data_IF_142077244462
#
_entry.id   IF_142077244462
#
_cell.length_a   1.000
_cell.length_b   1.000
_cell.length_c   1.000
_cell.angle_alpha   90.00
_cell.angle_beta   90.00
_cell.angle_gamma   90.00
#
_symmetry.space_group_name_H-M   'P 1'
#
loop_
_entity.id
_entity.type
_entity.pdbx_description
1 polymer ?
#
# COMPACT_ATOMS: atom_id res chain seq x y z
N UNK A 1 15.53 4.73 -13.36
CA UNK A 1 14.68 5.20 -11.76
C UNK A 1 13.98 6.15 -12.29
N UNK A 2 12.63 5.85 -13.31
CA UNK A 2 11.24 6.81 -13.41
C UNK A 2 10.99 7.47 -11.90
N UNK A 3 11.87 8.99 -11.75
CA UNK A 3 10.52 9.18 -10.64
C UNK A 3 10.00 9.38 -10.47
N UNK A 4 9.18 8.94 -9.70
CA UNK A 4 7.49 8.45 -9.47
C UNK A 4 7.77 10.12 -8.52
N UNK A 5 6.52 10.71 -8.74
CA UNK A 5 6.53 12.13 -7.90
C UNK A 5 5.76 11.60 -6.75
N UNK A 6 6.26 12.43 -5.76
CA UNK A 6 6.17 12.33 -3.95
C UNK A 6 5.05 11.97 -3.96
N UNK A 7 3.63 12.57 -4.79
CA UNK A 7 2.16 12.27 -4.43
C UNK A 7 2.03 10.83 -4.38
N UNK A 8 2.44 10.25 -5.69
CA UNK A 8 2.20 8.73 -5.95
C UNK A 8 2.62 7.67 -5.15
N UNK A 9 3.93 8.57 -4.11
CA UNK A 9 4.37 7.88 -3.53
C UNK A 9 3.97 7.55 -2.24
N UNK A 10 3.31 8.30 -2.07
CA UNK A 10 2.10 8.82 -0.76
C UNK A 10 1.28 8.09 -1.24
N UNK A 11 0.27 7.95 -2.24
CA UNK A 11 -0.55 7.86 -2.80
C UNK A 11 -0.57 6.00 -2.60
N UNK A 12 0.94 5.57 -2.82
CA UNK A 12 1.12 3.83 -2.99
C UNK A 12 1.44 3.89 -1.29
N UNK A 13 2.28 5.02 -0.77
CA UNK A 13 1.82 4.77 0.64
C UNK A 13 0.64 4.54 1.64
N UNK A 14 -0.14 4.98 1.13
CA UNK A 14 -1.74 5.60 1.95
C UNK A 14 -2.17 4.18 1.62
N UNK A 15 -2.55 3.26 0.83
CA UNK A 15 -3.13 1.88 0.47
C UNK A 15 -2.52 1.11 0.93
N UNK A 16 -0.96 0.76 0.98
CA UNK A 16 -0.26 0.12 2.07
C UNK A 16 -0.71 0.17 3.85
N UNK A 17 -0.79 1.25 4.01
CA UNK A 17 -1.42 1.55 5.10
C UNK A 17 -2.62 1.32 5.43
N UNK A 18 -3.81 1.60 4.85
CA UNK A 18 -4.98 1.19 4.41
C UNK A 18 -5.27 -0.14 4.53
N UNK A 19 -4.19 -1.24 4.00
CA UNK A 19 -4.33 -2.69 3.73
C UNK A 19 -3.86 -3.01 5.15
N UNK A 20 -2.63 -2.88 6.20
CA UNK A 20 -2.35 -3.21 7.26
C UNK A 20 -3.35 -2.35 8.51
N UNK A 21 -3.74 -1.92 8.17
CA UNK A 21 -5.02 -1.24 9.36
C UNK A 21 -6.20 -1.61 9.39
N UNK A 22 -6.30 -2.22 7.79
CA UNK A 22 -7.81 -2.87 7.76
C UNK A 22 -8.38 -3.96 8.32
N UNK A 23 -6.93 -5.02 8.92
CA UNK A 23 -6.62 -6.07 9.50
C UNK A 23 -7.32 -5.93 10.62
N UNK A 24 -7.68 -6.64 11.33
CA UNK A 24 -8.42 -6.46 12.85
C UNK A 24 -6.71 -6.63 13.80
N UNK A 25 -6.01 -7.53 13.27
CA UNK A 25 -4.28 -7.61 13.73
C UNK A 25 -3.37 -7.16 13.29
N UNK A 26 -2.94 -6.19 13.12
CA UNK A 26 -1.38 -5.36 12.49
C UNK A 26 -0.50 -6.31 13.15
N UNK A 27 0.41 -7.07 12.08
CA UNK A 27 0.92 -7.58 12.45
C UNK A 27 2.68 -7.00 12.48
N UNK A 28 4.03 -7.03 13.49
CA UNK A 28 5.13 -6.63 13.66
C UNK A 28 5.57 -6.41 11.98
N UNK A 29 5.34 -7.78 11.14
CA UNK A 29 6.17 -7.64 9.78
C UNK A 29 5.48 -6.63 8.71
N UNK A 30 4.14 -6.12 8.59
CA UNK A 30 2.84 -5.66 7.73
C UNK A 30 3.64 -4.32 8.46
N UNK A 31 3.84 -3.73 9.80
CA UNK A 31 3.97 -2.75 10.57
C UNK A 31 5.93 -2.32 9.77
N UNK A 32 6.90 -3.52 9.68
CA UNK A 32 8.09 -3.24 9.60
C UNK A 32 8.10 -3.38 7.99
N UNK A 33 7.21 -3.46 7.10
CA UNK A 33 7.20 -3.59 5.63
C UNK A 33 6.61 -1.90 5.34
N UNK A 34 5.32 -1.70 5.82
CA UNK A 34 5.47 0.19 5.82
C UNK A 34 6.48 0.99 6.71
N UNK A 35 6.84 1.03 7.28
CA UNK A 35 8.03 1.03 7.50
C UNK A 35 9.29 1.51 6.65
N UNK A 36 9.46 0.56 6.14
CA UNK A 36 10.44 0.26 4.94
C UNK A 36 9.94 0.89 3.67
N UNK A 37 8.97 0.89 3.54
CA UNK A 37 8.26 1.32 2.34
C UNK A 37 8.57 3.30 2.52
N UNK A 38 8.09 3.81 3.80
CA UNK A 38 8.39 4.96 3.70
C UNK A 38 9.65 5.37 3.56
N UNK A 39 10.34 4.71 4.47
CA UNK A 39 11.91 5.27 5.02
C UNK A 39 12.52 4.89 3.25
N UNK A 40 12.40 3.55 1.90
CA UNK A 40 12.94 4.10 0.64
C UNK A 40 12.41 5.38 -0.24
N UNK A 41 11.20 6.22 0.20
CA UNK A 41 10.67 6.89 -0.17
C UNK A 41 10.61 8.43 0.42
N UNK A 42 11.90 8.60 1.25
CA UNK A 42 12.48 9.08 2.10
C UNK A 42 11.37 10.22 2.79
N UNK A 43 10.69 9.23 3.50
CA UNK A 43 9.30 9.97 4.24
C UNK A 43 9.65 10.68 5.38
N UNK A 44 9.84 11.85 5.92
CA UNK A 44 10.25 12.01 7.22
C UNK A 44 8.67 11.75 8.29
N UNK A 45 8.76 12.21 9.30
CA UNK A 45 7.69 11.91 10.46
C UNK A 45 6.59 12.89 10.09
N UNK A 46 6.29 13.89 9.35
CA UNK A 46 5.42 14.20 8.83
C UNK A 46 4.20 13.88 8.17
N UNK A 47 5.46 13.57 6.80
CA UNK A 47 5.20 12.54 5.80
C UNK A 47 4.28 11.26 6.22
N UNK A 48 4.96 10.47 7.38
CA UNK A 48 4.31 9.13 7.65
C UNK A 48 2.84 9.61 8.89
N UNK A 49 2.62 10.56 9.15
CA UNK A 49 1.83 11.01 10.05
C UNK A 49 0.67 11.44 9.08
N UNK A 50 1.28 12.27 7.77
CA UNK A 50 -0.31 12.42 7.37
C UNK A 50 -0.69 10.99 6.04
N UNK A 51 -0.03 10.24 5.69
CA UNK A 51 -0.05 8.50 5.21
C UNK A 51 -1.20 8.03 6.24
N UNK A 52 -1.07 7.73 7.52
CA UNK A 52 -1.73 6.95 8.36
C UNK A 52 -3.09 8.16 8.80
N UNK A 53 -3.08 9.81 9.06
CA UNK A 53 -3.59 10.33 8.73
C UNK A 53 -4.95 10.16 7.70
N UNK A 54 -4.67 9.75 6.38
CA UNK A 54 -5.19 9.42 5.38
C UNK A 54 -6.15 8.58 5.04
N UNK A 55 -5.52 7.27 5.76
CA UNK A 55 -6.40 6.08 5.89
C UNK A 55 -7.09 6.17 5.93
N UNK A 56 -8.79 5.91 5.16
CA UNK A 56 -9.96 5.59 6.14
C UNK A 56 -10.70 4.22 5.69
N UNK A 57 -10.58 3.54 6.38
CA UNK A 57 -10.93 1.99 6.33
C UNK A 57 -12.21 1.55 5.58
N UNK A 58 -13.23 2.75 5.54
CA UNK A 58 -14.37 2.23 4.82
C UNK A 58 -14.68 3.26 3.50
N UNK A 59 -13.48 3.44 2.54
CA UNK A 59 -13.55 4.05 1.48
C UNK A 59 -12.82 2.84 0.70
N UNK A 60 -13.11 2.65 -0.27
CA UNK A 60 -12.68 2.06 -1.62
C UNK A 60 -11.22 2.24 -1.97
N UNK A 61 -10.34 1.65 -2.27
CA UNK A 61 -8.93 1.95 -2.99
C UNK A 61 -8.91 2.52 -4.77
N UNK A 62 -9.99 2.10 -5.26
CA UNK A 62 -9.96 2.35 -6.45
C UNK A 62 -9.74 4.02 -6.73
N UNK A 63 -10.09 4.83 -6.00
CA UNK A 63 -10.23 6.12 -6.25
C UNK A 63 -8.12 6.69 -5.74
N UNK A 64 -7.78 5.67 -4.83
CA UNK A 64 -6.29 5.85 -4.76
C UNK A 64 -5.23 5.12 -5.95
N UNK A 65 -6.48 3.80 -6.63
CA UNK A 65 -5.15 2.85 -7.90
C UNK A 65 -5.33 4.17 -8.85
N UNK A 66 -6.76 4.85 -9.24
CA UNK A 66 -6.52 5.96 -9.90
C UNK A 66 -5.80 6.98 -10.40
N UNK A 67 -4.86 6.78 -9.37
CA UNK A 67 -3.53 8.17 -9.20
C UNK A 67 -2.78 7.64 -9.38
N UNK A 68 -2.52 6.32 -9.25
CA UNK A 68 -1.44 5.49 -9.37
C UNK A 68 -1.23 5.05 -11.18
N UNK A 69 0.21 5.00 -11.66
CA UNK A 69 0.21 4.71 -12.86
C UNK A 69 0.55 3.39 -12.82
N UNK A 70 0.33 2.74 -14.06
CA UNK A 70 0.42 1.33 -14.61
C UNK A 70 1.91 0.53 -13.47
N UNK A 71 2.78 1.04 -13.73
CA UNK A 71 4.35 1.03 -13.40
C UNK A 71 3.96 0.68 -11.53
N UNK A 72 3.45 2.34 -11.16
CA UNK A 72 2.88 2.00 -9.76
C UNK A 72 2.53 0.87 -9.16
N UNK A 73 0.78 0.89 -9.84
CA UNK A 73 0.51 -0.20 -8.94
C UNK A 73 0.98 -1.67 -9.64
N UNK A 74 1.91 -2.00 -10.81
CA UNK A 74 2.48 -3.05 -11.22
C UNK A 74 3.18 -3.29 -10.06
N UNK A 75 4.09 -2.58 -9.23
CA UNK A 75 5.38 -2.35 -8.17
C UNK A 75 4.11 -2.88 -7.18
N UNK A 76 3.09 -1.91 -6.90
CA UNK A 76 2.45 -2.60 -5.73
C UNK A 76 2.06 -3.43 -5.64
N UNK A 77 1.39 -4.17 -6.57
CA UNK A 77 1.07 -5.41 -6.55
C UNK A 77 2.22 -6.33 -6.23
N UNK A 78 3.58 -6.65 -6.63
CA UNK A 78 4.55 -7.52 -6.48
C UNK A 78 5.04 -7.48 -5.01
N UNK A 79 5.03 -5.90 -4.26
CA UNK A 79 5.45 -5.61 -2.93
C UNK A 79 4.32 -6.18 -2.00
N UNK A 80 2.97 -6.34 -2.03
CA UNK A 80 2.11 -6.87 -1.46
C UNK A 80 2.49 -8.21 -2.02
N UNK A 81 1.71 -9.14 -2.82
CA UNK A 81 1.94 -10.64 -3.06
C UNK A 81 3.77 -10.87 -2.39
N UNK A 82 4.37 -10.28 -1.76
CA UNK A 82 5.84 -10.44 -1.36
C UNK A 82 5.98 -10.01 -0.09
N UNK A 83 5.02 -9.48 0.48
CA UNK A 83 4.59 -9.11 1.82
C UNK A 83 3.52 -10.30 2.07
N UNK A 84 2.27 -10.74 1.56
CA UNK A 84 1.42 -11.85 1.90
C UNK A 84 2.33 -13.62 1.89
N UNK A 85 3.52 -13.66 0.91
CA UNK A 85 4.41 -14.95 0.60
C UNK A 85 5.28 -14.90 1.79
N UNK A 86 5.79 -14.06 2.47
CA UNK A 86 6.48 -14.01 3.92
C UNK A 86 5.53 -14.49 5.18
N UNK A 87 4.66 -13.71 5.45
CA UNK A 87 3.86 -13.49 6.29
C UNK A 87 3.28 -15.21 6.20
N UNK A 88 2.84 -15.68 5.08
CA UNK A 88 2.46 -17.09 5.27
C UNK A 88 0.81 -17.66 5.40
N UNK A 89 0.51 -16.52 5.67
CA UNK A 89 -1.27 -16.39 5.28
C UNK A 89 -1.66 -14.95 4.71
N UNK A 90 -2.65 -14.75 4.00
CA UNK A 90 -2.99 -13.87 3.43
C UNK A 90 -4.43 -13.64 4.20
N UNK A 91 -4.76 -12.55 4.99
CA UNK A 91 -5.54 -12.14 5.65
C UNK A 91 -6.65 -11.58 4.57
N UNK A 92 -8.10 -11.77 4.91
CA UNK A 92 -9.41 -11.63 4.43
C UNK A 92 -9.11 -10.11 3.38
N UNK A 93 -8.60 -9.46 4.39
CA UNK A 93 -8.31 -7.90 3.71
C UNK A 93 -7.48 -7.52 2.86
N UNK A 94 -6.14 -8.37 3.08
CA UNK A 94 -5.43 -7.68 2.05
C UNK A 94 -5.59 -9.06 0.89
N UNK A 95 -6.11 -10.13 0.82
CA UNK A 95 -6.20 -10.78 -0.64
C UNK A 95 -7.16 -9.77 -1.07
N UNK A 96 -8.82 -8.97 -0.40
CA UNK A 96 -9.58 -8.06 -1.52
C UNK A 96 -8.96 -7.11 -1.72
N UNK A 97 -7.64 -6.47 -1.32
CA UNK A 97 -6.72 -5.32 -1.95
C UNK A 97 -6.15 -5.97 -3.19
N UNK A 98 -5.22 -7.08 -2.85
CA UNK A 98 -4.68 -7.74 -3.58
C UNK A 98 -4.93 -7.73 -5.08
N UNK A 99 -6.26 -8.37 -4.67
CA UNK A 99 -7.48 -8.59 -6.18
C UNK A 99 -7.77 -7.09 -6.47
N UNK A 100 -8.13 -6.09 -6.35
CA UNK A 100 -8.80 -4.91 -6.24
C UNK A 100 -7.38 -4.26 -7.53
N UNK A 101 -6.11 -4.52 -6.48
CA UNK A 101 -5.00 -4.08 -7.55
C UNK A 101 -4.68 -4.92 -8.60
N UNK A 102 -4.81 -6.30 -8.57
CA UNK A 102 -4.50 -7.09 -9.76
C UNK A 102 -5.55 -6.33 -11.13
N UNK A 103 -7.36 -6.31 -10.24
CA UNK A 103 -8.27 -5.84 -11.09
C UNK A 103 -7.89 -4.25 -12.01
N UNK A 104 -7.73 -3.75 -11.42
CA UNK A 104 -7.24 -2.33 -12.04
C UNK A 104 -5.72 -2.25 -12.74
N UNK A 105 -5.29 -3.39 -12.78
CA UNK A 105 -4.17 -3.63 -14.03
C UNK A 105 -4.64 -4.08 -15.21
N UNK A 106 -5.68 -4.76 -15.05
CA UNK A 106 -6.40 -5.81 -16.00
C UNK A 106 -7.19 -4.56 -16.92
N UNK A 107 -7.34 -3.26 -16.75
CA UNK A 107 -7.97 -2.36 -17.01
C UNK A 107 -7.49 -1.87 -18.27
#
# INVERSE_FOLDING_TARGET
MDQRDKAQDRTFCEIVAQLVIADAAVTDEERAFLERLMDRFGFDDDDRRAVFGAVDIGQPIDDRLARLDDAAKAELLAELEEAAAVDGEIGRGEAEIIEEVRAALEQ
#
